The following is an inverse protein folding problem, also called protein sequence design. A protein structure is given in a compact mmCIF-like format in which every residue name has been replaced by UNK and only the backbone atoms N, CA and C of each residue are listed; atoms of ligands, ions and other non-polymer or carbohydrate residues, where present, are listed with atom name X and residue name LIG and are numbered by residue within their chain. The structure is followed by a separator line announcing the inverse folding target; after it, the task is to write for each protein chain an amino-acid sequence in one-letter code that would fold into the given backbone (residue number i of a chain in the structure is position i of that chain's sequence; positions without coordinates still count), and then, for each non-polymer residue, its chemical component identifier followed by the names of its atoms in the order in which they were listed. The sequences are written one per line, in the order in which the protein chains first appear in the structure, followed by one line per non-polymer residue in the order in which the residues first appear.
data_IF_120917955736
#
_entry.id   IF_120917955736
#
_cell.length_a   1.000
_cell.length_b   1.000
_cell.length_c   1.000
_cell.angle_alpha   90.00
_cell.angle_beta   90.00
_cell.angle_gamma   90.00
#
_symmetry.space_group_name_H-M   'P 1'
#
loop_
_entity.id
_entity.type
_entity.pdbx_description
1 polymer ?
#
# COMPACT_ATOMS: atom_id res chain seq x y z
N UNK A 1 -10.00 25.45 0.99
CA UNK A 1 -9.44 23.86 -0.14
C UNK A 1 -9.86 22.73 0.90
N UNK A 2 -10.91 21.96 0.10
CA UNK A 2 -11.28 21.06 0.84
C UNK A 2 -10.37 19.92 1.20
N UNK A 3 -10.19 19.32 2.11
CA UNK A 3 -9.13 18.43 2.82
C UNK A 3 -9.73 17.08 2.70
N UNK A 4 -8.95 16.36 2.01
CA UNK A 4 -9.39 14.89 2.28
C UNK A 4 -9.96 14.43 3.78
N UNK A 5 -10.76 13.47 4.23
CA UNK A 5 -12.21 13.54 5.26
C UNK A 5 -11.30 11.58 5.67
N UNK A 6 -11.17 11.54 6.77
CA UNK A 6 -11.19 10.39 7.42
C UNK A 6 -12.37 10.68 8.52
N UNK A 7 -13.30 9.65 8.67
CA UNK A 7 -14.63 9.45 9.25
C UNK A 7 -14.44 8.58 10.63
N UNK A 8 -14.18 8.79 11.73
CA UNK A 8 -14.14 7.94 12.77
C UNK A 8 -15.26 7.74 13.96
N UNK A 9 -16.30 6.68 13.65
CA UNK A 9 -17.31 6.57 14.55
C UNK A 9 -16.92 5.59 16.03
N UNK A 10 -17.74 5.77 16.60
CA UNK A 10 -17.63 4.78 18.04
C UNK A 10 -19.11 4.51 18.28
N UNK A 11 -19.49 3.49 18.86
CA UNK A 11 -20.71 2.96 19.30
C UNK A 11 -20.12 2.86 21.28
N UNK A 12 -19.22 3.68 21.20
CA UNK A 12 -18.43 3.38 22.82
C UNK A 12 -17.85 5.09 23.35
N UNK A 13 -18.61 5.39 24.18
CA UNK A 13 -17.87 7.11 24.56
C UNK A 13 -16.29 7.06 24.57
N UNK A 14 -15.97 8.33 23.93
CA UNK A 14 -14.29 8.53 23.82
C UNK A 14 -13.60 7.58 23.15
N UNK A 15 -14.32 6.59 22.57
CA UNK A 15 -13.40 5.56 21.78
C UNK A 15 -12.72 5.77 20.61
N UNK A 16 -13.97 7.08 19.69
CA UNK A 16 -13.68 7.50 18.82
C UNK A 16 -11.92 8.63 18.25
N UNK A 17 -12.52 10.00 19.71
CA UNK A 17 -11.52 10.67 20.50
C UNK A 17 -10.33 9.84 20.29
N UNK A 18 -10.47 8.85 21.38
CA UNK A 18 -8.99 8.45 21.45
C UNK A 18 -8.17 7.38 20.16
N UNK A 19 -8.36 7.16 19.52
CA UNK A 19 -7.99 6.84 17.74
C UNK A 19 -7.74 7.71 17.55
N UNK A 20 -8.27 8.98 17.79
CA UNK A 20 -7.81 10.04 16.59
C UNK A 20 -6.15 10.75 17.53
N UNK A 21 -6.58 10.74 18.73
CA UNK A 21 -5.28 11.70 19.60
C UNK A 21 -4.27 10.21 19.01
N UNK A 22 -4.47 8.82 19.45
CA UNK A 22 -3.14 7.95 18.82
C UNK A 22 -2.73 7.33 18.01
N UNK A 23 -3.44 7.97 16.78
CA UNK A 23 -2.64 8.48 15.15
C UNK A 23 -2.09 9.33 15.00
N UNK A 24 -1.80 10.37 16.26
CA UNK A 24 -1.33 11.69 16.09
C UNK A 24 -2.22 12.71 15.49
N UNK A 25 -3.41 12.98 15.48
CA UNK A 25 -4.00 13.76 15.52
C UNK A 25 -4.12 14.86 16.00
N UNK A 26 -3.99 16.18 15.53
CA UNK A 26 -4.37 17.41 16.50
C UNK A 26 -5.90 18.02 16.15
N UNK A 27 -6.32 18.14 17.25
CA UNK A 27 -7.74 18.73 18.00
C UNK A 27 -7.48 19.82 17.02
N UNK A 28 -8.76 20.36 16.27
CA UNK A 28 -8.88 21.54 15.70
C UNK A 28 -10.19 22.52 16.23
N UNK A 29 -11.07 21.64 16.73
CA UNK A 29 -12.65 22.17 17.27
C UNK A 29 -13.39 20.48 17.82
N UNK A 30 -14.37 21.42 18.35
CA UNK A 30 -15.48 20.61 19.30
C UNK A 30 -16.89 21.28 18.85
N UNK A 31 -17.94 21.33 18.34
CA UNK A 31 -19.13 21.45 17.77
C UNK A 31 -19.94 20.08 18.55
N UNK A 32 -20.49 19.60 19.50
CA UNK A 32 -22.05 19.04 20.11
C UNK A 32 -20.89 17.76 20.34
N UNK A 33 -20.98 16.55 19.87
CA UNK A 33 -20.56 15.08 19.53
C UNK A 33 -19.68 15.21 18.74
N UNK A 34 -19.04 16.17 17.66
CA UNK A 34 -18.47 15.91 16.55
C UNK A 34 -17.13 16.92 16.66
N UNK A 35 -16.20 16.09 16.99
CA UNK A 35 -14.75 16.95 17.15
C UNK A 35 -13.64 16.96 15.76
N UNK A 36 -13.39 17.93 14.94
CA UNK A 36 -12.28 17.77 14.06
C UNK A 36 -11.14 18.25 14.57
N UNK A 37 -10.33 17.09 14.06
CA UNK A 37 -8.82 16.91 13.89
C UNK A 37 -8.35 17.51 12.73
N UNK A 38 -7.11 18.18 12.80
CA UNK A 38 -6.38 17.85 11.54
C UNK A 38 -5.00 16.62 11.82
N UNK A 39 -4.92 15.82 10.97
CA UNK A 39 -3.31 14.97 10.69
C UNK A 39 -2.79 15.45 9.87
N UNK A 40 -1.46 15.34 9.91
CA UNK A 40 -0.49 15.94 8.89
C UNK A 40 0.51 14.50 8.89
N UNK A 41 -0.05 13.65 7.59
CA UNK A 41 1.06 12.70 7.52
C UNK A 41 2.01 13.32 6.72
N UNK A 42 3.12 12.55 7.57
CA UNK A 42 4.68 12.74 6.87
C UNK A 42 5.06 11.93 7.36
N UNK A 43 5.44 10.78 5.99
CA UNK A 43 5.97 9.88 5.79
C UNK A 43 6.82 9.81 5.01
N UNK A 44 8.37 8.97 4.93
CA UNK A 44 9.14 8.90 4.02
C UNK A 44 8.73 9.09 2.27
N UNK A 45 7.87 8.90 2.11
CA UNK A 45 7.36 8.77 0.04
C UNK A 45 7.04 10.30 0.42
N UNK A 46 5.38 10.43 1.03
CA UNK A 46 4.62 11.98 1.02
C UNK A 46 4.61 12.77 2.26
N UNK A 47 3.94 13.72 1.93
CA UNK A 47 3.45 14.56 3.13
C UNK A 47 1.57 14.83 2.50
N UNK A 48 1.20 14.77 3.04
CA UNK A 48 -0.42 15.10 3.27
C UNK A 48 -1.34 15.59 3.96
N UNK A 49 -2.24 16.62 4.24
CA UNK A 49 -3.64 17.15 5.23
C UNK A 49 -4.07 16.45 5.57
N UNK A 50 -4.46 15.95 6.22
CA UNK A 50 -6.32 15.25 6.66
C UNK A 50 -7.01 15.41 7.35
N UNK A 51 -8.47 15.91 7.19
CA UNK A 51 -9.22 16.20 8.21
C UNK A 51 -9.63 14.81 8.74
N UNK A 52 -10.09 14.64 10.12
CA UNK A 52 -10.46 13.75 11.01
C UNK A 52 -11.19 13.86 11.79
N UNK A 53 -12.41 12.98 11.71
CA UNK A 53 -13.70 13.38 12.26
C UNK A 53 -14.20 12.57 13.04
N UNK A 54 -14.04 12.90 14.20
CA UNK A 54 -14.60 12.08 15.46
C UNK A 54 -16.44 11.89 15.81
N UNK A 55 -17.28 10.87 15.66
CA UNK A 55 -18.46 11.00 16.05
C UNK A 55 -18.57 10.21 17.26
N UNK A 56 -19.37 10.41 18.73
CA UNK A 56 -19.08 9.34 19.52
C UNK A 56 -20.52 8.58 19.79
N UNK A 57 -21.51 8.90 18.57
CA UNK A 57 -22.58 8.33 18.66
C UNK A 57 -23.27 8.51 16.75
N UNK A 58 -23.10 7.28 16.84
CA UNK A 58 -24.40 6.57 15.74
C UNK A 58 -25.54 7.13 15.61
N UNK A 59 -26.10 7.80 16.45
CA UNK A 59 -28.06 8.35 16.49
C UNK A 59 -27.32 9.49 15.21
N UNK A 60 -26.43 10.28 15.33
CA UNK A 60 -26.18 11.54 14.32
C UNK A 60 -26.32 11.62 12.71
N UNK A 61 -26.29 12.59 12.15
CA UNK A 61 -26.57 12.45 10.75
C UNK A 61 -25.42 12.64 10.30
N UNK A 62 -24.62 11.83 10.17
CA UNK A 62 -23.16 11.61 9.57
C UNK A 62 -22.84 11.95 8.08
N UNK A 63 -22.02 13.50 8.63
CA UNK A 63 -21.67 13.71 6.60
C UNK A 63 -21.08 12.25 6.06
N UNK A 64 -21.93 12.28 4.83
CA UNK A 64 -21.50 11.21 4.19
C UNK A 64 -20.68 11.93 2.80
N UNK A 65 -20.49 13.43 2.89
CA UNK A 65 -19.84 13.57 1.32
C UNK A 65 -18.67 14.04 1.79
N UNK A 66 -17.65 13.46 0.76
CA UNK A 66 -15.97 13.48 0.86
C UNK A 66 -15.42 13.11 2.12
N UNK A 67 -15.77 11.79 2.70
CA UNK A 67 -15.21 10.58 2.94
C UNK A 67 -14.15 9.88 2.30
N UNK A 68 -13.04 9.54 2.62
CA UNK A 68 -12.03 8.99 1.82
C UNK A 68 -11.97 8.00 2.42
N UNK A 69 -11.58 7.41 3.78
CA UNK A 69 -11.78 6.75 4.68
C UNK A 69 -12.53 6.28 5.93
N UNK A 70 -13.58 5.38 6.40
CA UNK A 70 -14.67 4.76 7.50
C UNK A 70 -13.20 4.10 8.50
N UNK A 71 -13.19 4.75 9.71
CA UNK A 71 -12.81 3.64 10.88
C UNK A 71 -13.99 3.69 11.78
N UNK A 72 -14.54 2.40 12.19
CA UNK A 72 -15.79 2.32 12.99
C UNK A 72 -15.28 1.67 14.65
N UNK A 73 -15.30 2.51 15.74
CA UNK A 73 -15.10 1.43 16.70
C UNK A 73 -16.45 0.54 17.10
N UNK A 74 -16.11 -0.59 17.75
CA UNK A 74 -17.45 -0.99 17.97
C UNK A 74 -17.08 -2.38 18.95
N UNK A 75 -17.98 -2.28 20.34
CA UNK A 75 -17.75 -3.84 21.27
C UNK A 75 -18.50 -4.74 20.30
N UNK A 76 -17.95 -5.79 20.02
CA UNK A 76 -19.00 -6.89 19.61
C UNK A 76 -19.35 -7.73 20.48
N UNK A 77 -19.11 -7.31 21.87
CA UNK A 77 -19.72 -7.95 22.92
C UNK A 77 -20.58 -6.86 23.63
N UNK A 78 -21.42 -5.76 23.07
CA UNK A 78 -22.40 -5.11 23.40
C UNK A 78 -23.89 -6.03 23.44
N UNK A 79 -24.66 -5.69 24.13
CA UNK A 79 -26.05 -6.42 24.53
C UNK A 79 -26.84 -6.32 23.23
N UNK A 80 -26.62 -4.53 22.29
CA UNK A 80 -27.15 -4.50 21.08
C UNK A 80 -26.22 -4.28 19.63
N UNK A 81 -25.29 -4.96 20.01
CA UNK A 81 -24.19 -4.99 19.37
C UNK A 81 -24.95 -5.41 17.23
N UNK A 82 -26.09 -6.56 17.71
CA UNK A 82 -26.26 -6.70 16.29
C UNK A 82 -27.14 -5.57 15.54
N UNK A 83 -27.70 -4.89 16.49
CA UNK A 83 -28.28 -3.54 15.86
C UNK A 83 -27.77 -1.93 15.21
N UNK A 84 -26.33 -2.27 16.37
CA UNK A 84 -25.18 -1.11 15.77
C UNK A 84 -24.59 -1.87 14.40
N UNK A 85 -24.48 -3.15 14.27
CA UNK A 85 -24.12 -3.29 13.04
C UNK A 85 -24.54 -3.31 11.99
N UNK A 86 -25.88 -3.51 11.73
CA UNK A 86 -27.09 -3.38 11.03
C UNK A 86 -27.11 -1.61 10.75
N UNK A 87 -26.92 -0.97 11.79
CA UNK A 87 -26.73 0.19 11.25
C UNK A 87 -25.40 0.92 10.57
N UNK A 88 -24.36 -0.03 10.84
CA UNK A 88 -22.92 0.49 10.12
C UNK A 88 -23.34 -0.18 9.30
N UNK A 89 -23.61 -1.17 8.69
CA UNK A 89 -23.34 -1.84 6.99
C UNK A 89 -24.61 -0.65 6.38
N UNK A 90 -25.60 -0.10 6.80
CA UNK A 90 -26.39 0.84 6.33
C UNK A 90 -25.68 2.23 5.90
N UNK A 91 -24.48 2.95 6.89
CA UNK A 91 -23.97 3.92 6.75
C UNK A 91 -22.79 3.53 5.75
N UNK A 92 -22.58 2.05 5.55
CA UNK A 92 -21.00 2.04 4.69
C UNK A 92 -21.75 2.20 2.95
N UNK A 93 -22.61 1.63 2.83
CA UNK A 93 -23.43 1.48 1.19
C UNK A 93 -23.58 2.90 1.20
N UNK A 94 -23.49 3.70 2.29
CA UNK A 94 -23.90 5.44 1.90
C UNK A 94 -22.41 6.08 1.79
N UNK A 95 -21.43 5.59 1.72
CA UNK A 95 -20.14 6.10 1.77
C UNK A 95 -19.64 5.50 0.65
N UNK A 96 -18.86 6.64 -0.06
CA UNK A 96 -17.67 6.44 -1.45
C UNK A 96 -16.60 6.07 -0.35
N UNK A 97 -16.00 6.09 0.12
CA UNK A 97 -14.83 5.53 0.82
C UNK A 97 -14.29 4.79 0.57
N UNK A 98 -12.88 4.52 0.33
CA UNK A 98 -11.82 3.25 -0.34
C UNK A 98 -11.41 2.79 1.00
N UNK A 99 -11.29 2.95 2.29
CA UNK A 99 -11.00 1.96 3.13
C UNK A 99 -11.60 2.55 4.33
N UNK A 100 -11.84 1.18 5.02
CA UNK A 100 -12.69 0.91 5.54
C UNK A 100 -12.51 0.09 6.91
N UNK A 101 -11.93 0.38 7.90
CA UNK A 101 -11.28 -0.56 9.35
C UNK A 101 -12.20 -0.33 10.36
N UNK A 102 -12.60 -1.54 10.62
CA UNK A 102 -13.49 -2.26 12.02
C UNK A 102 -12.43 -2.44 13.04
N UNK A 103 -12.47 -1.62 14.02
CA UNK A 103 -11.97 -1.61 15.62
C UNK A 103 -12.49 -1.92 16.83
N UNK A 104 -11.99 -2.96 17.20
CA UNK A 104 -12.28 -3.31 18.90
C UNK A 104 -11.13 -3.45 19.45
N UNK A 105 -11.77 -4.19 20.85
CA UNK A 105 -10.91 -4.69 22.07
C UNK A 105 -10.93 -6.22 21.09
N UNK A 106 -9.81 -6.40 22.09
CA UNK A 106 -9.61 -7.92 22.21
C UNK A 106 -11.16 -9.37 21.83
N UNK A 107 -11.17 -9.95 21.01
CA UNK A 107 -11.75 -10.87 21.21
C UNK A 107 -11.72 -12.49 21.68
N UNK A 108 -11.95 -12.70 22.60
CA UNK A 108 -11.60 -13.67 23.15
C UNK A 108 -12.12 -14.78 22.51
N UNK A 109 -13.68 -14.74 22.55
CA UNK A 109 -14.46 -15.87 21.88
C UNK A 109 -14.83 -16.12 20.69
N UNK A 110 -13.83 -16.94 20.42
CA UNK A 110 -13.74 -17.79 19.07
C UNK A 110 -14.61 -17.51 18.02
N UNK A 111 -16.33 -17.64 18.53
CA UNK A 111 -17.25 -18.08 17.17
C UNK A 111 -17.74 -16.72 17.19
N UNK A 112 -17.37 -16.05 18.28
CA UNK A 112 -17.81 -14.21 18.30
C UNK A 112 -16.73 -13.63 17.21
N UNK A 113 -15.28 -13.90 17.04
CA UNK A 113 -14.78 -13.42 16.14
C UNK A 113 -14.64 -13.61 15.19
N UNK A 114 -15.24 -15.19 14.61
CA UNK A 114 -15.31 -15.77 13.27
C UNK A 114 -16.81 -14.62 12.95
N UNK A 115 -17.67 -14.48 13.56
CA UNK A 115 -19.18 -13.72 13.60
C UNK A 115 -18.46 -12.74 12.75
N UNK A 116 -17.34 -11.62 13.72
CA UNK A 116 -16.99 -10.33 13.73
C UNK A 116 -16.69 -10.41 12.29
N UNK A 117 -15.39 -11.24 11.80
CA UNK A 117 -14.64 -11.10 11.25
C UNK A 117 -15.25 -11.68 9.28
N UNK A 118 -16.25 -12.47 9.38
CA UNK A 118 -17.30 -12.28 8.35
C UNK A 118 -18.09 -11.38 8.38
N UNK A 119 -18.65 -10.73 8.84
CA UNK A 119 -19.47 -9.37 8.83
C UNK A 119 -18.84 -8.12 8.14
N UNK A 120 -16.98 -8.41 9.04
CA UNK A 120 -16.24 -6.97 8.49
C UNK A 120 -16.03 -7.61 6.81
N UNK A 121 -15.56 -8.71 6.56
CA UNK A 121 -15.32 -9.01 5.02
C UNK A 121 -16.65 -8.91 3.94
N UNK A 122 -17.43 -9.17 4.30
CA UNK A 122 -19.45 -8.69 3.94
C UNK A 122 -18.99 -7.17 3.84
N UNK A 123 -18.87 -6.31 4.64
CA UNK A 123 -19.05 -5.31 4.28
C UNK A 123 -17.54 -4.52 4.08
N UNK A 124 -16.81 -5.09 3.55
CA UNK A 124 -15.78 -4.70 3.16
C UNK A 124 -14.92 -4.02 4.13
N UNK A 125 -14.87 -4.06 5.45
CA UNK A 125 -13.48 -3.71 6.43
C UNK A 125 -12.70 -4.75 6.78
N UNK A 126 -11.47 -4.16 7.10
CA UNK A 126 -10.41 -4.77 7.47
C UNK A 126 -11.18 -4.86 9.07
N UNK A 127 -10.86 -6.17 9.78
CA UNK A 127 -10.67 -6.13 11.44
C UNK A 127 -9.79 -5.88 12.06
N UNK A 128 -9.63 -4.40 12.96
CA UNK A 128 -7.94 -4.50 13.60
C UNK A 128 -8.48 -4.24 15.08
N UNK A 129 -8.18 -5.61 15.83
CA UNK A 129 -8.72 -5.61 17.63
C UNK A 129 -7.20 -4.41 18.08
N UNK A 130 -7.41 -3.38 18.69
CA UNK A 130 -6.67 -2.69 19.63
C UNK A 130 -5.79 -2.81 20.76
N UNK A 131 -6.10 -4.15 21.25
CA UNK A 131 -5.68 -4.36 22.77
C UNK A 131 -5.16 -6.14 22.04
N UNK A 132 -4.96 -6.33 21.39
CA UNK A 132 -3.86 -7.46 20.93
C UNK A 132 -2.54 -7.23 21.59
N UNK A 133 -2.27 -7.74 22.65
CA UNK A 133 -1.48 -8.42 23.38
C UNK A 133 -1.03 -9.58 22.92
N UNK A 134 -0.29 -9.01 21.89
CA UNK A 134 0.67 -10.75 21.64
C UNK A 134 1.33 -11.25 22.94
N UNK A 135 1.01 -12.36 22.83
CA UNK A 135 2.29 -13.35 22.85
C UNK A 135 3.68 -13.03 21.25
N UNK A 136 3.77 -12.37 21.93
CA UNK A 136 5.21 -11.48 20.59
C UNK A 136 6.14 -12.72 20.19
N UNK A 137 5.56 -13.94 20.73
CA UNK A 137 6.22 -15.42 20.37
C UNK A 137 5.75 -15.93 18.84
N UNK A 138 4.67 -15.25 18.54
CA UNK A 138 3.72 -16.03 17.43
C UNK A 138 4.38 -15.58 15.94
N UNK A 139 4.34 -14.10 15.74
CA UNK A 139 4.19 -13.28 14.86
C UNK A 139 5.94 -12.83 14.59
N UNK A 140 6.47 -14.07 13.64
CA UNK A 140 7.82 -13.62 13.22
C UNK A 140 7.82 -12.63 12.25
N UNK A 141 6.51 -12.46 11.87
CA UNK A 141 6.57 -11.35 10.51
C UNK A 141 6.74 -10.04 10.72
N UNK A 142 6.63 -9.74 11.92
CA UNK A 142 6.61 -8.03 12.45
C UNK A 142 5.52 -7.73 12.24
N UNK A 143 4.75 -8.07 11.87
CA UNK A 143 2.84 -7.60 11.59
C UNK A 143 2.65 -6.56 12.16
N UNK A 144 2.05 -5.33 11.91
CA UNK A 144 2.04 -4.51 13.33
C UNK A 144 0.16 -4.62 13.50
N UNK A 145 -0.13 -4.22 14.73
CA UNK A 145 -1.40 -4.68 15.14
C UNK A 145 -2.01 -3.27 15.70
N UNK A 146 -3.45 -3.22 16.37
CA UNK A 146 -3.91 -1.81 16.84
C UNK A 146 -3.83 -0.52 15.85
N UNK A 147 -3.91 0.54 16.86
CA UNK A 147 -3.64 1.91 16.28
C UNK A 147 -2.16 1.81 15.24
N UNK A 148 -1.07 1.21 15.31
CA UNK A 148 -0.12 1.20 14.40
C UNK A 148 -0.54 0.56 13.49
N UNK A 149 -1.67 -0.34 13.20
CA UNK A 149 -2.05 -1.09 11.47
C UNK A 149 -3.09 0.00 11.33
N UNK A 150 -3.81 0.53 11.98
CA UNK A 150 -4.62 1.43 11.50
C UNK A 150 -3.68 2.54 10.72
N UNK A 151 -2.71 3.73 11.72
CA UNK A 151 -1.49 4.20 10.65
C UNK A 151 -1.16 3.85 9.25
N UNK A 152 -0.86 2.19 9.44
CA UNK A 152 0.04 1.82 7.97
C UNK A 152 -1.08 1.59 6.91
N UNK A 153 -2.47 1.43 7.21
CA UNK A 153 -3.58 1.06 6.02
C UNK A 153 -3.76 2.75 5.92
N UNK A 154 -4.16 3.87 6.76
CA UNK A 154 -3.88 5.32 6.26
C UNK A 154 -2.64 5.46 5.56
N UNK A 155 -1.44 5.38 5.96
CA UNK A 155 -0.67 5.77 4.97
C UNK A 155 -0.18 5.00 3.72
N UNK A 156 -0.98 3.98 3.41
CA UNK A 156 -0.81 2.70 2.46
C UNK A 156 -1.78 3.65 1.40
N UNK A 157 -2.63 4.59 1.92
CA UNK A 157 -4.25 4.99 0.85
C UNK A 157 -3.42 6.27 0.41
N UNK A 158 -3.70 6.18 -1.12
CA UNK A 158 -3.78 7.76 -2.11
C UNK A 158 -3.99 8.57 -1.85
N UNK A 159 -3.97 9.67 -0.88
CA UNK A 159 -4.78 10.88 -1.27
C UNK A 159 -5.42 11.56 -2.21
N UNK A 160 -5.69 11.89 -1.99
CA UNK A 160 -5.94 13.62 -2.89
C UNK A 160 -4.81 14.62 -3.23
N UNK A 161 -4.66 15.10 -2.42
CA UNK A 161 -3.70 16.22 -1.79
C UNK A 161 -2.44 15.59 -1.48
N UNK A 162 -1.81 14.18 -1.47
CA UNK A 162 -0.33 13.91 -1.47
C UNK A 162 0.80 14.79 -2.16
N UNK A 163 1.68 15.30 -1.57
CA UNK A 163 2.63 15.79 -2.35
C UNK A 163 4.34 14.39 -2.09
N UNK A 164 4.60 14.32 -3.03
CA UNK A 164 5.73 13.15 -3.31
C UNK A 164 6.72 14.19 -2.83
N UNK A 165 8.10 13.53 -1.61
CA UNK A 165 9.16 13.89 -1.44
C UNK A 165 9.88 13.60 -2.24
N UNK A 166 10.88 14.50 -2.93
CA UNK A 166 11.64 14.05 -3.82
C UNK A 166 12.58 13.66 -2.85
N UNK A 167 13.06 11.65 -2.88
CA UNK A 167 14.24 11.76 -2.94
C UNK A 167 15.34 12.28 -3.73
N UNK A 168 16.57 12.57 -3.38
CA UNK A 168 17.08 13.32 -4.24
C UNK A 168 18.02 11.38 -4.63
N UNK A 169 17.43 11.24 -5.95
CA UNK A 169 18.35 10.24 -6.05
C UNK A 169 19.46 10.47 -6.18
N UNK A 170 20.52 10.04 -5.77
CA UNK A 170 21.86 10.16 -5.50
C UNK A 170 22.46 8.61 -6.22
N UNK A 171 22.36 9.47 -7.48
CA UNK A 171 22.97 8.37 -8.85
C UNK A 171 22.39 7.31 -9.38
N UNK A 172 21.42 7.13 -9.56
CA UNK A 172 20.81 6.88 -11.41
C UNK A 172 20.37 7.21 -12.24
N UNK A 173 20.94 8.70 -12.36
CA UNK A 173 20.92 9.72 -13.37
C UNK A 173 22.45 9.51 -14.28
N UNK A 174 23.66 8.93 -13.11
CA UNK A 174 24.59 8.84 -13.56
C UNK A 174 25.05 7.48 -14.36
N UNK A 175 24.65 6.26 -13.50
CA UNK A 175 24.48 5.35 -13.81
C UNK A 175 23.54 4.45 -14.88
N UNK A 176 22.87 5.39 -15.38
CA UNK A 176 21.63 5.50 -16.75
C UNK A 176 22.30 5.36 -17.69
N UNK A 177 22.89 6.64 -17.52
CA UNK A 177 24.26 7.45 -18.85
C UNK A 177 25.45 6.45 -19.10
N UNK A 178 26.24 6.14 -17.77
CA UNK A 178 27.04 5.30 -18.59
C UNK A 178 26.67 3.57 -18.80
N UNK A 179 25.19 3.18 -18.14
CA UNK A 179 24.78 2.10 -19.01
C UNK A 179 24.46 2.40 -20.31
N UNK A 180 24.02 3.45 -21.00
CA UNK A 180 23.91 3.50 -21.78
C UNK A 180 24.50 3.93 -22.79
N UNK A 181 25.92 4.45 -22.38
CA UNK A 181 27.00 4.23 -22.83
C UNK A 181 27.66 3.42 -23.35
N UNK A 182 27.77 1.95 -22.56
CA UNK A 182 27.96 0.71 -22.65
C UNK A 182 27.08 -0.48 -23.72
N UNK A 183 25.59 0.43 -24.17
CA UNK A 183 24.93 -0.43 -24.54
C UNK A 183 25.20 0.18 -26.32
N UNK A 184 25.65 1.42 -26.11
CA UNK A 184 25.71 2.07 -27.60
C UNK A 184 26.98 1.55 -28.49
N UNK A 185 27.86 0.49 -27.72
CA UNK A 185 28.63 0.28 -28.49
C UNK A 185 28.78 -1.49 -29.09
N UNK A 186 27.31 -1.86 -28.69
CA UNK A 186 26.86 -3.01 -28.91
C UNK A 186 26.37 -3.39 -29.91
N UNK A 187 27.45 -3.41 -30.95
CA UNK A 187 26.53 -4.00 -32.35
C UNK A 187 26.34 -5.07 -32.70
N UNK A 188 24.75 -5.08 -33.02
CA UNK A 188 23.76 -5.82 -34.16
C UNK A 188 24.69 -6.96 -34.74
N UNK A 189 24.52 -7.67 -34.88
CA UNK A 189 25.27 -8.51 -36.31
C UNK A 189 24.79 -10.21 -36.11
N UNK A 190 24.64 -10.86 -37.01
CA UNK A 190 23.84 -12.12 -37.15
C UNK A 190 24.90 -13.50 -36.88
N UNK A 191 25.84 -13.01 -36.47
CA UNK A 191 27.01 -14.16 -36.49
C UNK A 191 26.43 -15.08 -34.78
N UNK A 192 26.70 -16.45 -34.99
CA UNK A 192 26.50 -17.24 -33.70
C UNK A 192 27.49 -16.52 -32.26
N UNK A 193 28.80 -16.41 -33.36
CA UNK A 193 30.12 -16.08 -31.73
C UNK A 193 29.64 -14.76 -31.18
N UNK A 194 28.86 -13.73 -31.81
CA UNK A 194 28.80 -12.42 -31.10
C UNK A 194 27.53 -12.50 -30.11
N UNK A 195 26.42 -13.40 -30.37
CA UNK A 195 25.28 -13.66 -29.99
C UNK A 195 25.96 -14.19 -28.32
N UNK A 196 27.08 -14.95 -28.12
CA UNK A 196 27.78 -15.47 -26.45
C UNK A 196 28.26 -14.47 -26.42
N UNK A 197 28.89 -13.45 -26.54
CA UNK A 197 29.25 -12.20 -26.66
C UNK A 197 28.31 -11.05 -25.67
N UNK A 198 26.97 -11.05 -26.22
CA UNK A 198 26.27 -10.41 -25.72
C UNK A 198 25.66 -11.07 -24.43
N UNK A 199 25.47 -12.53 -24.64
CA UNK A 199 24.63 -12.86 -23.12
C UNK A 199 25.61 -12.78 -21.93
N UNK A 200 27.49 -12.87 -22.65
CA UNK A 200 28.24 -12.60 -21.71
C UNK A 200 28.44 -11.24 -20.89
N UNK A 201 27.64 -10.69 -21.58
CA UNK A 201 27.99 -9.07 -21.01
C UNK A 201 26.34 -9.27 -20.58
N UNK A 202 25.47 -9.39 -20.90
CA UNK A 202 23.96 -9.70 -19.45
C UNK A 202 23.98 -10.14 -18.73
N UNK A 203 24.68 -11.45 -18.48
CA UNK A 203 25.01 -12.15 -17.62
C UNK A 203 26.27 -11.42 -16.36
N UNK A 204 27.22 -10.55 -17.25
CA UNK A 204 28.05 -9.65 -16.36
C UNK A 204 27.20 -8.64 -15.93
N UNK A 205 25.92 -8.10 -16.12
CA UNK A 205 25.57 -6.70 -15.89
C UNK A 205 23.92 -7.13 -14.80
N UNK A 206 23.72 -8.48 -15.04
CA UNK A 206 22.65 -8.43 -14.28
C UNK A 206 22.36 -9.92 -13.34
N UNK A 207 23.96 -10.19 -13.49
CA UNK A 207 24.30 -11.51 -12.70
C UNK A 207 25.06 -10.87 -11.69
N UNK A 208 24.69 -10.11 -10.77
CA UNK A 208 25.18 -9.70 -9.37
C UNK A 208 24.12 -10.29 -8.65
N UNK A 209 23.85 -11.26 -7.81
CA UNK A 209 22.75 -11.39 -6.62
C UNK A 209 22.65 -10.44 -6.07
N UNK A 210 22.93 -9.57 -6.00
CA UNK A 210 23.09 -8.37 -4.80
C UNK A 210 22.31 -6.91 -5.72
N UNK A 211 22.04 -6.73 -6.99
CA UNK A 211 21.37 -5.72 -8.47
C UNK A 211 20.13 -5.28 -7.59
N UNK A 212 19.51 -4.45 -7.36
CA UNK A 212 18.65 -3.76 -6.85
C UNK A 212 17.94 -3.84 -7.51
N UNK A 213 16.13 -4.12 -7.80
CA UNK A 213 14.96 -3.83 -8.65
C UNK A 213 14.86 -2.89 -9.38
N UNK A 214 15.33 -1.77 -8.63
CA UNK A 214 15.47 -0.55 -9.61
C UNK A 214 16.21 -0.77 -10.50
N UNK A 215 17.84 -0.81 -9.84
CA UNK A 215 18.80 -1.08 -10.76
C UNK A 215 18.60 -1.69 -12.50
N UNK A 216 17.73 -2.80 -12.07
CA UNK A 216 17.10 -4.30 -13.49
C UNK A 216 16.22 -3.59 -13.69
N UNK A 217 15.01 -2.77 -13.35
CA UNK A 217 14.10 -2.13 -14.04
C UNK A 217 14.92 -0.66 -15.39
N UNK A 218 15.77 0.37 -14.62
CA UNK A 218 16.41 1.00 -15.44
C UNK A 218 17.14 0.60 -15.93
N UNK A 219 17.38 -1.06 -16.62
CA UNK A 219 17.96 -1.60 -17.33
C UNK A 219 17.37 -2.24 -18.88
N UNK A 220 16.16 -2.62 -17.94
CA UNK A 220 15.09 -2.90 -18.66
C UNK A 220 14.53 -2.13 -19.82
N UNK A 221 14.10 -0.96 -19.23
CA UNK A 221 13.87 0.38 -19.55
C UNK A 221 14.57 0.94 -20.64
N UNK A 222 15.93 1.09 -20.81
CA UNK A 222 17.34 0.93 -21.64
C UNK A 222 17.44 0.50 -22.92
N UNK A 223 16.75 -1.22 -22.61
CA UNK A 223 16.70 -2.23 -23.47
C UNK A 223 15.56 -1.99 -24.22
N UNK A 224 14.32 -1.62 -23.76
CA UNK A 224 13.26 -1.57 -24.08
C UNK A 224 13.28 -0.43 -25.30
N UNK A 225 13.41 0.50 -24.86
CA UNK A 225 14.37 2.10 -26.04
C UNK A 225 14.96 1.72 -27.34
N UNK A 226 15.49 1.22 -27.00
CA UNK A 226 17.17 0.24 -27.94
C UNK A 226 16.16 -0.58 -28.68
N UNK A 227 15.03 -1.60 -28.42
CA UNK A 227 14.34 -2.45 -29.08
C UNK A 227 13.05 -1.94 -29.97
N UNK A 228 12.73 -0.49 -29.50
CA UNK A 228 11.83 0.21 -30.34
C UNK A 228 12.10 0.87 -31.55
N UNK A 229 13.48 0.93 -31.74
CA UNK A 229 14.56 1.38 -33.07
C UNK A 229 14.10 0.18 -33.75
N UNK A 230 14.47 -0.98 -33.51
CA UNK A 230 14.73 -2.08 -34.52
C UNK A 230 13.73 -2.35 -35.46
N UNK A 231 13.88 -2.92 -36.65
CA UNK A 231 12.97 -3.79 -37.84
C UNK A 231 12.52 -5.11 -36.84
N UNK A 232 11.32 -5.23 -37.38
CA UNK A 232 10.01 -6.07 -36.61
C UNK A 232 10.83 -7.39 -36.25
N UNK A 233 11.92 -8.12 -37.68
CA UNK A 233 12.42 -9.14 -36.83
C UNK A 233 13.49 -9.57 -36.14
N UNK A 234 14.01 -8.12 -35.82
CA UNK A 234 15.53 -8.15 -35.07
C UNK A 234 14.78 -7.64 -33.27
N UNK A 235 13.77 -7.02 -33.27
CA UNK A 235 13.43 -7.27 -32.21
C UNK A 235 12.78 -8.10 -31.74
N UNK A 236 12.10 -9.47 -32.46
CA UNK A 236 11.56 -10.24 -31.31
C UNK A 236 12.93 -11.48 -30.72
N UNK A 237 13.86 -10.74 -32.00
CA UNK A 237 15.02 -11.95 -30.99
C UNK A 237 16.20 -11.20 -29.77
N UNK A 238 15.57 -9.28 -29.79
CA UNK A 238 15.90 -8.88 -28.61
C UNK A 238 15.07 -8.96 -27.71
N UNK A 239 14.08 -8.64 -28.08
CA UNK A 239 12.95 -9.33 -26.77
C UNK A 239 12.82 -10.82 -25.68
N UNK A 240 13.34 -11.77 -26.82
CA UNK A 240 13.66 -13.42 -26.52
C UNK A 240 14.57 -13.12 -25.64
N UNK A 241 15.91 -12.19 -25.81
CA UNK A 241 17.13 -12.06 -24.82
C UNK A 241 16.76 -11.16 -23.46
N UNK A 242 16.01 -10.43 -23.70
CA UNK A 242 15.72 -9.15 -22.45
C UNK A 242 14.88 -10.09 -21.50
N UNK A 243 14.05 -10.64 -22.07
CA UNK A 243 12.94 -11.90 -21.20
C UNK A 243 13.80 -12.78 -20.47
N UNK A 244 14.70 -13.52 -20.89
CA UNK A 244 15.08 -14.54 -20.26
C UNK A 244 16.09 -13.96 -20.04
N UNK A 245 17.28 -12.52 -19.86
CA UNK A 245 17.86 -12.79 -19.14
C UNK A 245 17.47 -11.58 -17.60
N UNK A 246 16.48 -10.81 -18.20
CA UNK A 246 15.62 -10.55 -16.78
C UNK A 246 15.06 -11.89 -16.08
N UNK A 247 14.43 -13.00 -16.12
CA UNK A 247 13.51 -14.00 -15.85
C UNK A 247 15.18 -14.79 -14.84
N UNK A 248 16.02 -14.67 -15.68
CA UNK A 248 17.08 -15.44 -14.64
C UNK A 248 17.84 -14.68 -13.82
N UNK A 249 17.98 -13.27 -13.82
CA UNK A 249 17.68 -12.54 -12.95
C UNK A 249 17.21 -12.71 -11.76
N UNK A 250 16.01 -12.53 -12.43
CA UNK A 250 15.10 -12.62 -10.55
C UNK A 250 14.80 -14.35 -9.85
N UNK A 251 16.28 -14.88 -10.36
CA UNK A 251 16.17 -16.52 -10.10
C UNK A 251 15.72 -17.36 -10.66
N UNK A 252 14.96 -17.27 -11.71
CA UNK A 252 14.38 -18.40 -13.06
C UNK A 252 15.20 -19.29 -13.60
N UNK A 253 14.70 -20.30 -13.40
CA UNK A 253 15.62 -21.54 -14.21
C UNK A 253 15.76 -21.65 -15.83
N UNK A 254 16.72 -22.09 -16.51
CA UNK A 254 16.19 -21.43 -18.02
C UNK A 254 15.23 -23.30 -18.54
N UNK A 255 15.70 -24.31 -17.57
CA UNK A 255 14.64 -25.12 -17.64
C UNK A 255 13.39 -25.05 -17.74
N UNK A 256 12.66 -24.01 -16.98
CA UNK A 256 11.39 -23.45 -17.38
C UNK A 256 10.51 -22.86 -18.47
N UNK A 257 11.75 -22.49 -19.21
CA UNK A 257 11.57 -21.75 -20.83
C UNK A 257 11.23 -22.05 -21.89
N UNK A 258 11.75 -23.35 -22.12
CA UNK A 258 11.49 -24.63 -22.87
C UNK A 258 10.97 -25.49 -23.41
N UNK A 259 9.93 -25.00 -22.58
CA UNK A 259 8.41 -25.52 -23.02
C UNK A 259 7.14 -24.42 -23.34
#
# INVERSE_FOLDING_TARGET
MNLPRVLIVSTKEGKAKEIAENIGAERLSEEDDIVDYLWDIDNKYYTSQILVRTIESISYKIPVEGINALIVYHDPQANNADQELEYLASLTNSLTAEVFLFSCNTITDTLLRDKVLNWCLHNKFELVELDQTGDSESDTEGNKYGIERIIEALHAHTWPNIVLKNKPCVDETHEVNEIGEQFENIRLTRDPSERLHMQDILDGILGDENADFGELFGQFMAMKEQAASLPSNERRVMAEQVVTAFWKAMGGDLLEIED
#
